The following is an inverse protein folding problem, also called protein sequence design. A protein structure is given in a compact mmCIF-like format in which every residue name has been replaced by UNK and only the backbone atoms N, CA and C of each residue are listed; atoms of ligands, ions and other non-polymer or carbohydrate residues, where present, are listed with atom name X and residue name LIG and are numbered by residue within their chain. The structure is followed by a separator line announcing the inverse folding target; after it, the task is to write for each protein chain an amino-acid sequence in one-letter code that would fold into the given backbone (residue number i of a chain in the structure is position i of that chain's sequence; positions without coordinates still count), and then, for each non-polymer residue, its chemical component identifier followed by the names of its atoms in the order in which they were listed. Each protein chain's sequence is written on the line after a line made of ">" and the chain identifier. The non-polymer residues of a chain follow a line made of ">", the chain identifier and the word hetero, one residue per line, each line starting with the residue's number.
data_IF_109893103145
#
_entry.id   IF_109893103145
#
_cell.length_a   1.000
_cell.length_b   1.000
_cell.length_c   1.000
_cell.angle_alpha   90.00
_cell.angle_beta   90.00
_cell.angle_gamma   90.00
#
_symmetry.space_group_name_H-M   'P 1'
#
loop_
_entity.id
_entity.type
_entity.pdbx_description
1 polymer ?
#
# COMPACT_ATOMS: atom_id res chain seq x y z
N UNK A 1 -11.76 -5.68 17.30
CA UNK A 1 -10.27 -5.17 17.03
C UNK A 1 -9.88 -3.95 16.03
N UNK A 2 -10.76 -3.71 14.85
CA UNK A 2 -10.50 -2.84 14.27
C UNK A 2 -10.53 -1.23 14.45
N UNK A 3 -11.66 -1.13 15.74
CA UNK A 3 -11.98 0.02 16.22
C UNK A 3 -10.99 0.57 16.75
N UNK A 4 -10.59 -0.61 17.50
CA UNK A 4 -9.65 -0.20 18.49
C UNK A 4 -8.02 0.53 18.33
N UNK A 5 -7.83 -0.56 16.83
CA UNK A 5 -6.74 0.32 16.80
C UNK A 5 -6.78 1.61 15.88
N UNK A 6 -7.46 2.05 15.02
CA UNK A 6 -7.73 3.01 14.56
C UNK A 6 -7.95 4.32 15.93
N UNK A 7 -8.94 4.41 16.64
CA UNK A 7 -8.97 4.75 18.15
C UNK A 7 -7.50 4.91 18.60
N UNK A 8 -6.96 4.11 18.36
CA UNK A 8 -5.18 4.41 19.33
C UNK A 8 -4.33 5.36 18.10
N UNK A 9 -4.44 5.14 17.08
CA UNK A 9 -3.47 5.51 15.74
C UNK A 9 -4.29 7.40 15.90
N UNK A 10 -5.55 7.49 16.01
CA UNK A 10 -6.07 8.65 15.77
C UNK A 10 -5.56 9.42 17.13
N UNK A 11 -5.61 8.65 18.27
CA UNK A 11 -5.82 9.42 19.76
C UNK A 11 -4.13 9.99 19.71
N UNK A 12 -2.89 9.13 19.13
CA UNK A 12 -1.61 9.40 18.86
C UNK A 12 -1.53 10.70 17.89
N UNK A 13 -2.47 11.31 16.96
CA UNK A 13 -2.29 11.90 16.05
C UNK A 13 -1.86 11.48 14.58
N UNK A 14 -1.98 9.73 14.39
CA UNK A 14 -1.60 9.86 13.37
C UNK A 14 -2.81 9.92 12.10
N UNK A 15 -2.40 10.02 10.66
CA UNK A 15 -3.32 9.89 10.22
C UNK A 15 -3.63 8.82 9.00
N UNK A 16 -4.79 8.58 9.75
CA UNK A 16 -5.32 7.08 8.51
C UNK A 16 -5.29 7.44 7.14
N UNK A 17 -4.87 6.70 6.13
CA UNK A 17 -4.56 6.96 4.68
C UNK A 17 -5.07 5.98 3.91
N UNK A 18 -5.71 6.07 2.80
CA UNK A 18 -5.87 4.84 1.38
C UNK A 18 -4.42 4.67 0.79
N UNK A 19 -4.02 3.75 0.25
CA UNK A 19 -3.03 3.82 -0.86
C UNK A 19 -3.40 2.91 -1.56
N UNK A 20 -3.04 3.61 -2.66
CA UNK A 20 -3.34 2.42 -4.61
C UNK A 20 -3.09 1.02 -4.22
N UNK A 21 -4.22 0.37 -4.60
CA UNK A 21 -3.95 -0.88 -4.83
C UNK A 21 -3.16 -1.81 -6.27
N UNK A 22 -2.85 -0.85 -6.80
CA UNK A 22 -2.20 -1.03 -8.17
C UNK A 22 -1.26 -0.51 -8.42
N UNK A 23 -0.20 -0.55 -8.83
CA UNK A 23 0.93 0.53 -9.32
C UNK A 23 1.56 -0.34 -10.45
N UNK A 24 2.38 0.46 -11.43
CA UNK A 24 3.42 -0.19 -12.33
C UNK A 24 4.51 -0.69 -11.74
N UNK A 25 4.91 -0.93 -10.58
CA UNK A 25 6.28 -0.91 -9.26
C UNK A 25 5.88 -1.82 -8.88
N UNK A 26 6.64 -3.04 -8.47
CA UNK A 26 6.66 -4.05 -7.84
C UNK A 26 7.92 -4.01 -6.26
N UNK A 27 7.36 -4.57 -5.10
CA UNK A 27 8.46 -4.81 -4.19
C UNK A 27 9.21 -6.07 -4.41
N UNK A 28 10.52 -5.55 -4.79
CA UNK A 28 11.36 -6.86 -5.05
C UNK A 28 11.67 -7.56 -3.82
N UNK A 29 11.12 -9.00 -3.19
CA UNK A 29 11.22 -9.57 -2.37
C UNK A 29 10.85 -11.45 -2.87
N UNK A 30 12.17 -11.93 -2.75
CA UNK A 30 12.78 -13.26 -3.64
C UNK A 30 11.77 -14.11 -3.07
N UNK A 31 10.92 -14.36 -2.49
CA UNK A 31 9.76 -15.19 -2.10
C UNK A 31 8.12 -14.96 -2.35
N UNK A 32 8.05 -13.43 -3.03
CA UNK A 32 7.00 -12.77 -3.05
C UNK A 32 6.95 -12.78 -4.35
N UNK A 33 5.94 -13.47 -4.91
CA UNK A 33 4.74 -12.70 -6.65
C UNK A 33 4.20 -11.67 -6.76
N UNK A 34 3.76 -11.10 -6.74
CA UNK A 34 2.66 -10.14 -6.95
C UNK A 34 1.59 -10.26 -8.32
N UNK A 35 0.57 -10.79 -7.63
CA UNK A 35 -0.75 -10.34 -8.89
C UNK A 35 -0.38 -9.28 -10.10
N UNK A 36 -0.53 -10.25 -11.34
CA UNK A 36 -0.46 -9.75 -12.36
C UNK A 36 -1.52 -9.33 -13.04
N UNK A 37 -1.91 -8.04 -13.25
CA UNK A 37 -3.40 -7.42 -13.58
C UNK A 37 -3.22 -6.96 -14.81
N UNK A 38 -4.08 -7.49 -16.02
CA UNK A 38 -4.09 -6.39 -17.41
C UNK A 38 -5.11 -5.50 -17.17
N UNK A 39 -4.68 -4.18 -17.07
CA UNK A 39 -5.59 -2.53 -17.20
C UNK A 39 -5.30 -2.44 -18.70
N UNK A 40 -5.99 -1.79 -19.39
CA UNK A 40 -5.64 -0.89 -20.56
C UNK A 40 -4.97 0.29 -20.86
N UNK A 41 -4.65 0.59 -19.40
CA UNK A 41 -3.24 1.50 -19.05
C UNK A 41 -1.91 0.41 -19.09
N UNK A 42 -1.73 -1.10 -19.42
CA UNK A 42 -0.85 -1.78 -19.59
C UNK A 42 -1.20 -2.30 -18.40
N UNK A 43 -0.15 -3.43 -18.58
CA UNK A 43 0.18 -4.70 -17.31
C UNK A 43 0.48 -3.57 -15.72
N UNK A 44 -0.56 -3.95 -14.59
CA UNK A 44 0.39 -3.57 -13.47
C UNK A 44 0.14 -4.83 -12.32
N UNK A 45 0.39 -4.44 -11.29
CA UNK A 45 0.47 -5.43 -9.93
C UNK A 45 -0.08 -4.88 -9.03
N UNK A 46 -0.86 -5.56 -8.05
CA UNK A 46 -1.29 -5.55 -6.98
C UNK A 46 -0.17 -5.42 -5.85
N UNK A 47 -0.40 -4.56 -5.27
CA UNK A 47 0.83 -4.28 -4.48
C UNK A 47 0.73 -5.39 -2.83
N UNK A 48 1.75 -6.03 -2.79
CA UNK A 48 1.95 -7.22 -1.15
C UNK A 48 2.21 -6.38 -0.25
N UNK A 49 2.22 -5.31 0.25
CA UNK A 49 1.74 -4.40 0.89
C UNK A 49 1.51 -3.11 0.50
N UNK A 50 1.28 -1.86 1.67
CA UNK A 50 1.16 -0.50 1.37
C UNK A 50 2.71 0.46 1.37
N UNK A 51 3.28 -0.38 2.17
CA UNK A 51 4.56 0.29 2.60
C UNK A 51 5.76 1.52 1.28
N UNK A 52 5.87 0.74 -0.24
CA UNK A 52 6.36 1.49 -0.73
C UNK A 52 5.22 3.03 -1.23
N UNK A 53 4.27 3.05 -0.40
CA UNK A 53 2.97 3.75 -1.27
C UNK A 53 3.58 5.10 0.19
N UNK A 54 3.18 4.28 1.33
CA UNK A 54 3.45 5.16 2.84
C UNK A 54 4.46 5.95 2.64
N UNK A 55 5.77 5.04 2.13
CA UNK A 55 7.42 5.52 2.39
C UNK A 55 7.50 6.60 1.35
N UNK A 56 6.61 6.88 -0.14
CA UNK A 56 6.66 8.37 -0.86
C UNK A 56 6.39 9.18 0.07
N UNK A 57 4.87 8.87 1.17
CA UNK A 57 4.28 10.22 1.70
C UNK A 57 4.70 10.68 2.55
N UNK A 58 5.76 9.71 3.23
CA UNK A 58 6.56 10.58 4.32
C UNK A 58 7.85 11.29 3.63
N UNK A 59 7.57 11.39 2.01
CA UNK A 59 9.11 11.31 1.36
C UNK A 59 8.89 12.87 0.92
N UNK A 60 7.65 13.50 0.40
CA UNK A 60 7.27 14.64 -0.49
C UNK A 60 7.02 15.58 0.56
#
# INVERSE_FOLDING_TARGET
>A
MLRAARLFFDRTGYLEVETPLLSSDIVVDAWLEPFRVTTHAGTRFLQTSPEAAMKRLLAA
#
